data_IF_017079758733
#
_entry.id   IF_017079758733
#
_cell.length_a   1.000
_cell.length_b   1.000
_cell.length_c   1.000
_cell.angle_alpha   90.00
_cell.angle_beta   90.00
_cell.angle_gamma   90.00
#
_symmetry.space_group_name_H-M   'P 1'
#
loop_
_entity.id
_entity.type
_entity.pdbx_description
1 polymer ?
#
# COMPACT_ATOMS: atom_id res chain seq x y z
N UNK A 1 -25.86 14.60 0.33
CA UNK A 1 -25.60 14.35 -0.18
C UNK A 1 -25.17 14.37 0.67
N UNK A 2 -24.68 13.96 0.74
CA UNK A 2 -24.40 13.51 1.04
C UNK A 2 -24.13 12.70 0.64
N UNK A 3 -23.36 12.49 1.27
CA UNK A 3 -22.97 11.87 1.42
C UNK A 3 -23.04 11.50 1.58
N UNK A 4 -23.31 11.27 2.03
CA UNK A 4 -24.26 10.55 2.27
C UNK A 4 -24.62 9.85 2.87
N UNK A 5 -24.65 9.73 2.56
CA UNK A 5 -25.00 9.58 2.88
C UNK A 5 -24.89 8.61 3.48
N UNK A 6 -24.19 8.34 2.57
CA UNK A 6 -24.85 7.69 2.53
C UNK A 6 -24.08 7.06 2.57
N UNK A 7 -23.68 6.81 2.46
CA UNK A 7 -23.50 5.84 2.51
C UNK A 7 -23.60 4.92 2.60
N UNK A 8 -24.09 5.16 2.57
CA UNK A 8 -23.90 4.42 3.01
C UNK A 8 -23.92 3.60 2.90
N UNK A 9 -24.59 3.10 3.04
CA UNK A 9 -24.25 2.27 3.27
C UNK A 9 -24.06 1.04 2.67
N UNK A 10 -23.35 0.86 2.37
CA UNK A 10 -23.69 0.21 1.59
C UNK A 10 -22.96 -0.89 1.56
N UNK A 11 -22.97 -1.62 1.45
CA UNK A 11 -22.37 -2.28 0.76
C UNK A 11 -22.40 -1.76 0.49
N UNK A 12 -23.16 -2.29 0.33
CA UNK A 12 -23.62 -1.99 0.30
C UNK A 12 -23.01 -0.52 -0.71
N UNK A 13 -22.21 -0.33 0.23
CA UNK A 13 -21.55 0.60 -0.33
C UNK A 13 -20.98 0.78 -1.31
N UNK A 14 -21.68 0.21 -2.79
CA UNK A 14 -20.40 0.40 -3.76
C UNK A 14 -20.72 2.31 -3.80
N UNK A 15 -21.59 2.87 -3.69
CA UNK A 15 -21.29 4.02 -3.61
C UNK A 15 -20.38 4.99 -3.15
N UNK A 16 -20.40 4.05 -1.30
CA UNK A 16 -18.97 4.89 -0.79
C UNK A 16 -17.54 4.52 -1.30
N UNK A 17 -17.37 3.68 -2.13
CA UNK A 17 -16.32 3.24 -2.52
C UNK A 17 -16.13 3.84 -3.71
N UNK A 18 -16.82 4.23 -4.81
CA UNK A 18 -16.71 5.21 -5.66
C UNK A 18 -16.26 6.33 -5.41
N UNK A 19 -16.88 7.00 -4.46
CA UNK A 19 -16.60 8.43 -4.10
C UNK A 19 -15.62 8.80 -3.60
N UNK A 20 -14.53 7.37 -2.22
CA UNK A 20 -13.65 7.15 -1.98
C UNK A 20 -12.67 7.19 -3.16
N UNK A 21 -12.79 6.84 -4.43
CA UNK A 21 -12.23 6.60 -5.54
C UNK A 21 -11.77 7.80 -6.37
N UNK A 22 -12.45 8.34 -6.76
CA UNK A 22 -13.30 9.82 -7.03
C UNK A 22 -12.29 10.99 -6.27
N UNK A 23 -12.74 10.98 -4.69
CA UNK A 23 -11.60 12.03 -4.48
C UNK A 23 -10.59 11.76 -4.19
N UNK A 24 -9.77 10.30 -4.73
CA UNK A 24 -8.18 10.06 -4.10
C UNK A 24 -8.36 10.59 -5.67
N UNK A 25 -8.65 10.42 -6.88
CA UNK A 25 -8.27 10.21 -8.15
C UNK A 25 -7.91 12.00 -8.37
N UNK A 26 -8.97 12.87 -7.71
CA UNK A 26 -9.09 14.36 -7.69
C UNK A 26 -7.99 15.20 -7.62
N UNK A 27 -7.85 14.33 -5.94
CA UNK A 27 -7.54 15.42 -4.74
C UNK A 27 -6.06 15.10 -4.62
N UNK A 28 -5.52 13.49 -4.65
CA UNK A 28 -4.20 12.99 -4.19
C UNK A 28 -3.82 12.10 -5.18
N UNK A 29 -4.41 11.80 -6.09
CA UNK A 29 -3.92 10.89 -7.06
C UNK A 29 -2.57 11.16 -7.16
N UNK A 30 -2.15 12.19 -7.61
CA UNK A 30 -0.76 13.02 -8.89
C UNK A 30 0.37 11.69 -8.34
N UNK A 31 0.55 11.50 -7.06
CA UNK A 31 1.77 11.27 -6.16
C UNK A 31 1.90 10.15 -6.16
N UNK A 32 0.54 9.49 -5.56
CA UNK A 32 0.52 8.09 -5.24
C UNK A 32 0.36 6.69 -6.21
N UNK A 33 -0.22 7.33 -6.97
CA UNK A 33 -0.79 6.88 -8.27
C UNK A 33 0.59 6.85 -9.64
N UNK A 34 1.45 8.01 -9.80
CA UNK A 34 2.47 7.70 -10.48
C UNK A 34 3.20 6.83 -9.70
N UNK A 35 3.43 7.07 -8.33
CA UNK A 35 4.74 5.57 -8.19
C UNK A 35 4.00 4.14 -8.14
N UNK A 36 2.66 4.17 -8.28
CA UNK A 36 1.43 2.36 -8.42
C UNK A 36 2.37 2.40 -9.76
N UNK A 37 2.41 3.14 -11.04
CA UNK A 37 2.30 3.18 -12.21
C UNK A 37 3.72 2.95 -12.70
N UNK A 38 4.93 3.37 -11.44
CA UNK A 38 6.26 3.41 -11.98
C UNK A 38 6.14 2.25 -11.33
N UNK A 39 6.01 1.90 -10.63
CA UNK A 39 6.19 0.22 -9.51
C UNK A 39 5.65 -1.08 -10.45
N UNK A 40 4.71 -0.91 -10.75
CA UNK A 40 3.99 -1.98 -11.09
C UNK A 40 3.92 -2.28 -12.62
N UNK A 41 4.18 -1.06 -13.40
CA UNK A 41 4.29 -1.14 -14.42
C UNK A 41 2.72 -1.23 -15.61
N UNK A 42 3.02 -1.95 -16.47
CA UNK A 42 1.67 -2.81 -17.26
C UNK A 42 0.95 -3.80 -16.97
N UNK A 43 1.69 -4.49 -16.34
CA UNK A 43 1.24 -6.07 -15.98
C UNK A 43 -0.08 -6.41 -14.77
N UNK A 44 -0.56 -4.38 -14.34
CA UNK A 44 -1.16 -4.75 -13.52
C UNK A 44 -2.35 -3.49 -14.04
N UNK A 45 -3.53 -4.36 -14.01
CA UNK A 45 -4.68 -3.36 -14.84
C UNK A 45 -5.14 -1.87 -13.92
N UNK A 46 -5.42 -0.85 -14.69
CA UNK A 46 -5.67 0.61 -14.27
C UNK A 46 -6.59 -0.05 -13.04
N UNK A 47 -7.50 -0.62 -12.94
CA UNK A 47 -8.36 -0.48 -11.85
C UNK A 47 -8.04 -1.03 -10.64
N UNK A 48 -7.16 -2.23 -10.83
CA UNK A 48 -5.93 -2.66 -9.51
C UNK A 48 -5.04 -1.49 -9.13
N UNK A 49 -4.72 -0.82 -10.18
CA UNK A 49 -4.38 0.09 -9.36
C UNK A 49 -4.64 1.39 -8.38
N UNK A 50 -6.12 1.49 -9.44
CA UNK A 50 -6.97 1.83 -8.60
C UNK A 50 -7.27 2.01 -7.30
N UNK A 51 -7.38 0.65 -7.47
CA UNK A 51 -7.47 -0.15 -5.96
C UNK A 51 -6.92 -0.12 -5.34
N UNK A 52 -5.49 0.22 -5.48
CA UNK A 52 -4.64 -0.09 -4.18
C UNK A 52 -4.20 1.31 -4.40
N UNK A 53 -4.27 2.28 -4.88
CA UNK A 53 -4.53 3.66 -4.42
C UNK A 53 -5.37 4.18 -3.15
N UNK A 54 -6.39 3.36 -3.60
CA UNK A 54 -7.84 3.78 -2.20
C UNK A 54 -7.14 2.58 -1.16
N UNK A 55 -6.51 1.27 -1.39
CA UNK A 55 -6.01 0.66 -0.16
C UNK A 55 -4.82 2.01 0.53
N UNK A 56 -4.31 2.19 -0.19
CA UNK A 56 -2.75 3.25 0.33
C UNK A 56 -3.72 4.56 1.06
N UNK A 57 -4.37 5.09 0.32
CA UNK A 57 -5.10 6.55 0.98
C UNK A 57 -6.01 5.91 2.41
N UNK A 58 -6.75 4.73 2.00
CA UNK A 58 -7.88 4.76 3.45
C UNK A 58 -7.69 2.96 4.13
N UNK A 59 -6.43 2.72 4.14
CA UNK A 59 -6.31 1.28 4.28
C UNK A 59 -7.15 0.28 5.38
N UNK A 60 -7.81 1.11 6.81
CA UNK A 60 -8.03 0.69 7.72
C UNK A 60 -9.97 0.29 6.61
N UNK A 61 -9.95 1.27 6.14
CA UNK A 61 -11.67 1.71 5.14
C UNK A 61 -12.06 0.56 4.74
N UNK A 62 -10.77 0.87 3.74
CA UNK A 62 -10.80 -0.52 2.50
C UNK A 62 -10.97 -1.85 3.21
N UNK A 63 -9.87 -1.91 4.02
CA UNK A 63 -9.81 -3.69 4.54
C UNK A 63 -11.21 -3.69 4.88
N UNK A 64 -11.58 -2.65 6.19
CA UNK A 64 -13.13 -3.18 6.87
C UNK A 64 -13.85 -3.56 5.75
N UNK A 65 -14.00 -2.69 4.62
CA UNK A 65 -15.06 -3.01 3.65
C UNK A 65 -15.00 -4.61 2.35
N UNK A 66 -14.03 -4.82 2.89
CA UNK A 66 -13.45 -5.97 1.46
C UNK A 66 -14.14 -6.83 2.48
N UNK A 67 -15.20 -7.89 1.81
CA UNK A 67 -15.61 -9.54 2.41
C UNK A 67 -14.63 -10.23 3.04
N UNK A 68 -15.26 -10.96 3.64
CA UNK A 68 -14.40 -11.97 4.65
C UNK A 68 -13.77 -13.02 3.84
N UNK A 69 -14.61 -13.52 2.40
CA UNK A 69 -14.75 -14.53 1.73
C UNK A 69 -13.30 -14.08 0.74
N UNK A 70 -13.34 -12.54 0.31
CA UNK A 70 -12.44 -12.25 -0.37
C UNK A 70 -10.62 -12.31 0.13
N UNK A 71 -11.00 -12.61 1.66
CA UNK A 71 -9.70 -12.05 2.38
C UNK A 71 -8.59 -13.58 2.85
N UNK A 72 -8.61 -13.84 0.85
CA UNK A 72 -7.39 -15.44 1.57
C UNK A 72 -6.12 -14.95 1.36
N UNK A 73 -5.11 -15.87 1.83
CA UNK A 73 -4.11 -16.02 1.81
C UNK A 73 -3.08 -15.13 0.51
N UNK A 74 -4.16 -15.39 -0.72
CA UNK A 74 -3.50 -15.23 -1.63
C UNK A 74 -3.48 -13.38 -1.78
N UNK A 75 -4.61 -12.95 -1.61
CA UNK A 75 -5.58 -11.73 -1.72
C UNK A 75 -3.99 -11.19 -0.90
N UNK A 76 -3.83 -11.23 0.54
CA UNK A 76 -2.99 -10.37 1.02
C UNK A 76 -1.56 -10.38 0.88
N UNK A 77 -1.32 -11.68 0.31
CA UNK A 77 0.22 -12.20 -0.17
C UNK A 77 0.48 -11.07 -1.59
N UNK A 78 -0.97 -10.98 -2.25
CA UNK A 78 -0.62 -9.77 -3.90
C UNK A 78 -0.52 -8.08 -3.28
N UNK A 79 -1.23 -7.96 -2.13
CA UNK A 79 -1.64 -6.49 -1.66
C UNK A 79 -0.42 -6.12 -0.90
N UNK A 80 0.76 -7.25 -0.15
CA UNK A 80 1.57 -6.93 0.99
C UNK A 80 2.97 -7.05 -1.02
N UNK A 81 2.86 -7.75 -1.72
CA UNK A 81 4.15 -7.67 -2.63
C UNK A 81 3.59 -6.32 -3.24
N UNK A 82 2.74 -5.73 -3.81
CA UNK A 82 2.70 -4.60 -4.38
C UNK A 82 2.97 -3.35 -3.30
N UNK A 83 2.78 -3.08 -2.36
CA UNK A 83 2.98 -2.73 -1.74
C UNK A 83 4.77 -2.78 -1.51
N UNK A 84 5.20 -3.37 -1.25
CA UNK A 84 6.55 -3.51 -1.02
C UNK A 84 7.33 -2.97 -2.22
N UNK A 85 7.03 -3.01 -3.27
CA UNK A 85 6.95 -2.40 -4.70
C UNK A 85 7.01 -0.98 -4.70
N UNK A 86 5.96 -0.85 -4.30
CA UNK A 86 5.80 1.13 -4.11
C UNK A 86 6.47 1.63 -3.42
N UNK A 87 7.03 0.83 -2.09
CA UNK A 87 7.67 1.40 -1.18
C UNK A 87 8.98 1.20 -1.41
N UNK A 88 9.85 0.04 -2.08
CA UNK A 88 10.64 0.21 -2.79
C UNK A 88 11.30 1.68 -3.95
N UNK A 89 10.50 1.71 -4.64
CA UNK A 89 10.28 2.76 -5.60
C UNK A 89 10.41 3.99 -4.97
N UNK A 90 9.51 4.28 -3.88
CA UNK A 90 9.21 5.41 -2.89
C UNK A 90 10.71 5.82 -2.19
N UNK A 91 11.53 5.04 -1.48
CA UNK A 91 12.21 5.12 -0.87
C UNK A 91 13.84 5.32 -1.59
N UNK A 92 13.37 4.95 -2.98
CA UNK A 92 14.68 5.02 -3.50
C UNK A 92 15.37 6.06 -3.38
N UNK A 93 14.98 7.17 -3.24
CA UNK A 93 15.61 8.93 -3.32
C UNK A 93 16.23 9.02 -2.34
N UNK A 94 15.76 8.54 -0.93
CA UNK A 94 15.61 8.58 0.48
C UNK A 94 17.18 7.76 1.01
N UNK A 95 17.98 8.33 1.99
CA UNK A 95 19.11 7.40 2.75
C UNK A 95 18.61 6.39 3.13
N UNK A 96 19.65 5.33 3.45
CA UNK A 96 18.77 4.36 4.06
C UNK A 96 18.35 4.59 5.68
N UNK A 97 19.43 5.12 5.96
CA UNK A 97 19.44 5.87 7.60
C UNK A 97 17.48 6.48 8.02
N UNK A 98 17.75 7.22 6.72
CA UNK A 98 15.86 8.02 6.63
C UNK A 98 14.96 7.02 6.54
N UNK A 99 15.01 6.46 6.19
CA UNK A 99 13.56 5.45 5.41
C UNK A 99 13.77 4.59 6.70
N UNK A 100 15.03 3.68 7.40
CA UNK A 100 14.55 3.02 8.65
C UNK A 100 13.95 4.17 9.98
N UNK A 101 13.86 5.40 9.98
CA UNK A 101 13.42 6.07 10.77
C UNK A 101 12.02 6.26 10.49
N UNK A 102 11.52 6.25 9.37
CA UNK A 102 10.36 6.63 9.41
C UNK A 102 9.64 5.23 9.21
N UNK A 103 10.00 4.13 9.22
CA UNK A 103 9.16 2.80 9.34
C UNK A 103 8.74 2.57 10.45
N UNK A 104 8.00 1.92 11.26
CA UNK A 104 7.11 1.48 12.29
C UNK A 104 8.65 0.55 13.05
N UNK A 105 8.50 0.85 14.38
CA UNK A 105 9.28 0.28 14.88
C UNK A 105 8.96 -1.05 15.48
N UNK A 106 7.99 -1.40 15.72
CA UNK A 106 7.75 -2.78 15.33
C UNK A 106 8.02 -3.62 13.96
N UNK A 107 7.82 -3.15 13.17
CA UNK A 107 8.13 -3.77 12.01
C UNK A 107 9.43 -3.35 11.07
N UNK A 108 10.12 -2.46 11.85
CA UNK A 108 11.61 -2.06 11.27
C UNK A 108 12.65 -2.70 10.36
N UNK A 109 12.38 -4.14 11.37
CA UNK A 109 13.37 -4.87 10.64
C UNK A 109 13.09 -5.82 9.72
N UNK A 110 12.17 -6.33 9.56
CA UNK A 110 11.30 -7.11 8.40
C UNK A 110 10.95 -6.36 7.18
N UNK A 111 10.59 -4.84 7.45
CA UNK A 111 10.16 -3.81 6.40
C UNK A 111 11.63 -3.60 5.54
N UNK A 112 12.64 -3.08 6.70
CA UNK A 112 14.03 -3.17 5.68
C UNK A 112 14.79 -4.25 4.92
N UNK A 113 14.57 -5.29 5.71
CA UNK A 113 14.65 -6.53 4.75
C UNK A 113 13.83 -6.72 3.52
N UNK A 114 12.80 -6.54 3.19
CA UNK A 114 12.18 -7.06 2.23
C UNK A 114 12.56 -5.67 0.98
N UNK A 115 12.58 -4.47 1.61
CA UNK A 115 12.92 -3.36 0.90
C UNK A 115 13.98 -3.41 -0.09
N UNK A 116 15.26 -3.82 0.64
CA UNK A 116 16.70 -4.25 0.13
C UNK A 116 17.04 -5.42 -0.10
N UNK A 117 16.07 -6.05 -0.49
CA UNK A 117 16.14 -7.44 -0.95
C UNK A 117 16.49 -7.34 -2.21
N UNK A 118 17.40 -8.00 -2.92
CA UNK A 118 17.66 -8.31 -4.48
C UNK A 118 17.07 -9.69 -4.84
N UNK A 119 16.11 -9.20 -5.93
CA UNK A 119 15.66 -10.90 -6.02
C UNK A 119 15.79 -11.39 -7.35
N UNK A 120 16.94 -12.02 -7.50
CA UNK A 120 18.08 -12.16 -8.23
C UNK A 120 18.42 -13.78 -8.22
N UNK A 121 17.53 -13.91 -7.49
CA UNK A 121 18.29 -15.52 -7.33
C UNK A 121 17.04 -16.41 -6.77
N UNK A 122 16.48 -17.63 -7.31
CA UNK A 122 15.73 -18.31 -6.48
C UNK A 122 15.09 -18.48 -5.06
N UNK A 123 16.89 -18.25 -4.46
CA UNK A 123 16.73 -18.97 -3.22
C UNK A 123 16.26 -17.38 -2.83
N UNK A 124 16.39 -16.38 -2.96
CA UNK A 124 16.45 -15.50 -2.19
C UNK A 124 14.22 -14.95 -2.71
N UNK A 125 13.92 -15.30 -3.91
CA UNK A 125 12.64 -15.02 -4.22
C UNK A 125 11.85 -15.82 -3.21
N UNK A 126 12.47 -17.06 -2.76
CA UNK A 126 11.98 -18.52 -1.86
C UNK A 126 11.86 -17.51 -0.37
N UNK A 127 13.00 -17.05 -0.01
CA UNK A 127 13.18 -16.30 1.48
C UNK A 127 12.01 -15.42 1.53
N UNK A 128 11.57 -14.21 0.93
CA UNK A 128 10.95 -13.16 0.71
C UNK A 128 9.23 -13.46 0.57
N UNK A 129 9.34 -14.88 -0.34
CA UNK A 129 8.01 -15.30 -0.32
C UNK A 129 8.01 -15.57 1.49
N UNK A 130 8.79 -16.64 1.77
CA UNK A 130 8.63 -17.14 3.07
C UNK A 130 7.92 -16.04 4.02
N UNK A 131 9.11 -14.72 4.21
CA UNK A 131 8.50 -13.85 5.02
C UNK A 131 7.19 -13.22 5.02
N UNK A 132 6.58 -13.18 3.55
CA UNK A 132 5.50 -12.67 3.08
C UNK A 132 3.72 -13.59 4.11
N UNK A 133 4.67 -15.17 3.76
CA UNK A 133 3.36 -15.93 4.40
C UNK A 133 3.21 -16.19 5.97
N UNK A 134 4.51 -16.11 6.62
CA UNK A 134 5.14 -16.27 7.95
C UNK A 134 4.38 -14.77 8.34
N UNK A 135 4.05 -13.53 7.90
CA UNK A 135 3.02 -12.36 7.94
C UNK A 135 1.60 -12.80 8.06
N UNK A 136 1.56 -13.38 7.32
CA UNK A 136 -0.29 -13.88 6.49
C UNK A 136 -0.20 -15.17 7.79
N UNK A 137 0.25 -15.97 8.13
CA UNK A 137 -0.08 -17.12 9.03
C UNK A 137 -0.07 -16.59 10.37
N UNK A 138 0.70 -15.52 10.29
CA UNK A 138 0.85 -15.11 12.16
C UNK A 138 -0.40 -14.35 12.34
N UNK A 139 -1.18 -13.70 11.59
CA UNK A 139 -2.62 -12.91 11.09
C UNK A 139 -2.23 -11.23 11.42
N UNK A 140 -1.17 -11.17 11.26
CA UNK A 140 -0.53 -10.03 11.38
C UNK A 140 -0.84 -9.05 9.84
N UNK A 141 -1.31 -9.73 8.82
CA UNK A 141 -1.59 -9.20 7.43
C UNK A 141 -2.05 -8.08 7.15
N UNK A 142 -3.03 -7.51 8.05
CA UNK A 142 -3.78 -6.56 7.84
C UNK A 142 -3.19 -5.46 8.46
N UNK A 143 -2.42 -5.62 9.79
CA UNK A 143 -1.67 -4.43 10.59
C UNK A 143 -0.75 -4.07 9.73
N UNK A 144 0.21 -4.89 9.15
CA UNK A 144 1.35 -4.84 8.28
C UNK A 144 1.18 -4.10 6.94
N UNK A 145 -0.41 -3.81 6.23
CA UNK A 145 -0.59 -3.54 4.98
C UNK A 145 -0.81 -2.29 5.54
N UNK A 146 -1.64 -2.12 6.52
CA UNK A 146 -2.36 -0.61 7.43
C UNK A 146 -0.77 0.30 7.37
N UNK A 147 -0.10 -0.42 8.14
CA UNK A 147 1.44 0.24 8.62
C UNK A 147 2.14 0.89 7.45
N UNK A 148 2.27 0.13 6.09
CA UNK A 148 2.86 -0.05 4.78
C UNK A 148 2.33 1.33 3.96
N UNK A 149 0.97 1.25 4.29
CA UNK A 149 0.11 2.24 3.52
C UNK A 149 0.28 4.08 4.14
N UNK A 150 0.68 3.37 5.17
CA UNK A 150 0.89 4.76 6.16
C UNK A 150 2.44 5.48 5.85
N UNK A 151 3.32 4.25 6.09
CA UNK A 151 4.72 4.72 5.74
C UNK A 151 4.70 5.27 4.00
N UNK A 152 4.07 4.83 3.40
CA UNK A 152 4.52 5.11 1.43
C UNK A 152 3.56 6.78 1.92
N UNK A 153 2.46 6.84 2.47
CA UNK A 153 1.89 8.28 2.51
C UNK A 153 2.79 9.27 3.25
N UNK A 154 3.34 8.94 4.55
CA UNK A 154 4.38 9.68 5.02
C UNK A 154 5.66 10.25 4.04
N UNK A 155 6.24 9.03 3.03
CA UNK A 155 7.14 9.65 2.59
C UNK A 155 6.73 10.14 1.31
N UNK A 156 5.65 10.15 0.27
CA UNK A 156 5.21 10.86 -0.42
C UNK A 156 4.96 12.25 0.48
N UNK A 157 4.59 12.64 1.28
CA UNK A 157 4.11 13.62 1.58
C UNK A 157 5.31 14.62 2.39
N UNK A 158 6.45 13.96 2.62
CA UNK A 158 7.42 14.39 3.14
C UNK A 158 8.41 15.00 1.86
N UNK A 159 8.04 14.42 0.89
CA UNK A 159 8.92 14.65 -0.65
C UNK A 159 8.04 16.10 -1.04
N UNK A 160 6.63 16.10 -0.94
CA UNK A 160 5.81 16.98 -1.30
C UNK A 160 6.39 18.66 -0.55
N UNK A 161 6.27 18.38 0.56
CA UNK A 161 6.94 19.06 1.65
C UNK A 161 8.26 19.67 1.24
N UNK A 162 8.84 19.42 0.69
CA UNK A 162 10.21 19.58 0.30
C UNK A 162 10.06 20.05 -0.45
N UNK A 163 9.41 20.15 -1.57
CA UNK A 163 9.31 20.53 -2.83
C UNK A 163 8.84 22.31 -2.89
N UNK A 164 7.87 22.18 -1.79
CA UNK A 164 6.63 22.97 -1.29
C UNK A 164 7.76 24.52 -0.81
N UNK A 165 8.69 23.96 0.03
CA UNK A 165 9.76 24.66 0.68
C UNK A 165 10.38 26.24 0.05
N UNK A 166 10.54 24.99 -1.15
CA UNK A 166 11.24 25.85 -2.21
C UNK A 166 11.03 26.85 -2.87
#
# INVERSE_FOLDING_TARGET
QGLPKGTEHFLSDLHGESEIFLHILRNASGVIRTKIDLALGKSVSEDEKNKLAALIYYPEEYLSRTPEKEKTSAFYAEILRRLIEVIKLTTAKYTRSKVRKAIPTEYRYIIDELINMPYHSISKAKYYNGIIREIIELGNAENFIIRMSYLIQRLAIDRLHVVGDI
#
